data_IF_327507490975
#
_entry.id   IF_327507490975
#
_cell.length_a   1.000
_cell.length_b   1.000
_cell.length_c   1.000
_cell.angle_alpha   90.00
_cell.angle_beta   90.00
_cell.angle_gamma   90.00
#
_symmetry.space_group_name_H-M   'P 1'
#
loop_
_entity.id
_entity.type
_entity.pdbx_description
1 polymer ?
#
# COMPACT_ATOMS: atom_id res chain seq x y z
N UNK A 1 20.31 -2.31 -7.11
CA UNK A 1 19.36 -1.75 -6.33
C UNK A 1 20.66 -2.64 -4.54
N UNK A 2 20.27 -1.40 -4.33
CA UNK A 2 21.21 -1.38 -2.58
C UNK A 2 19.90 -1.94 -1.38
N UNK A 3 20.77 -2.67 -0.97
CA UNK A 3 19.95 -2.98 -0.27
C UNK A 3 20.12 -2.81 1.39
N UNK A 4 21.33 -2.19 1.32
CA UNK A 4 21.75 -1.89 2.83
C UNK A 4 22.62 -0.64 2.42
N UNK A 5 22.40 0.36 3.16
CA UNK A 5 23.29 1.89 3.79
C UNK A 5 24.31 1.98 4.76
N UNK A 6 25.21 2.63 4.44
CA UNK A 6 25.81 3.01 5.66
C UNK A 6 25.51 4.04 6.67
N UNK A 7 24.49 4.85 6.21
CA UNK A 7 23.93 5.74 6.75
C UNK A 7 22.46 5.66 6.85
N UNK A 8 21.41 6.30 7.89
CA UNK A 8 20.19 6.40 7.30
C UNK A 8 20.47 7.81 6.38
N UNK A 9 18.68 6.84 5.85
CA UNK A 9 18.26 8.45 4.54
C UNK A 9 18.54 9.72 4.98
N UNK A 10 19.32 10.09 4.60
CA UNK A 10 20.01 11.67 4.67
C UNK A 10 18.92 12.80 4.29
N UNK A 11 18.32 12.65 3.64
CA UNK A 11 16.13 13.38 3.42
C UNK A 11 16.54 13.28 4.34
N UNK A 12 16.06 12.26 5.76
CA UNK A 12 15.35 12.87 6.25
C UNK A 12 15.82 12.80 7.81
N UNK A 13 17.18 12.19 7.58
CA UNK A 13 17.99 11.89 9.14
C UNK A 13 19.46 12.84 9.12
N UNK A 14 19.78 13.49 9.82
CA UNK A 14 21.24 14.08 10.28
C UNK A 14 22.08 13.00 10.47
N UNK A 15 23.79 13.04 10.57
CA UNK A 15 24.54 12.10 11.01
C UNK A 15 24.11 12.05 12.51
N UNK A 16 24.20 12.56 13.37
CA UNK A 16 23.59 12.60 14.20
C UNK A 16 22.26 11.97 14.71
N UNK A 17 21.54 10.97 13.78
CA UNK A 17 20.41 10.63 13.70
C UNK A 17 19.24 11.32 14.37
N UNK A 18 19.42 12.96 14.33
CA UNK A 18 18.23 13.49 14.21
C UNK A 18 17.01 13.50 13.04
N UNK A 19 15.95 13.38 13.66
CA UNK A 19 14.52 13.33 12.47
C UNK A 19 14.77 15.12 12.22
N UNK A 20 14.36 15.25 10.91
CA UNK A 20 14.51 16.84 9.94
C UNK A 20 12.99 17.34 10.65
N UNK A 21 13.26 18.41 11.14
CA UNK A 21 12.37 19.35 12.35
C UNK A 21 11.23 19.47 11.13
N UNK A 22 11.36 20.21 9.65
CA UNK A 22 9.92 20.75 8.97
C UNK A 22 9.60 19.26 8.68
N UNK A 23 10.09 17.79 8.12
CA UNK A 23 9.45 16.69 7.70
C UNK A 23 9.05 16.43 8.79
N UNK A 24 9.62 16.42 10.46
CA UNK A 24 8.83 16.29 11.21
C UNK A 24 7.02 17.07 11.83
N UNK A 25 7.01 18.19 11.23
CA UNK A 25 6.00 19.10 11.70
C UNK A 25 5.13 18.61 10.57
N UNK A 26 5.56 18.57 9.25
CA UNK A 26 4.44 18.19 8.15
C UNK A 26 3.67 16.64 8.28
N UNK A 27 4.66 15.76 8.66
CA UNK A 27 4.18 14.45 9.00
C UNK A 27 3.14 13.92 10.31
N UNK A 28 2.99 15.24 11.21
CA UNK A 28 2.40 15.49 12.45
C UNK A 28 1.48 16.42 11.83
N UNK A 29 1.06 16.77 11.15
CA UNK A 29 -0.11 17.98 10.61
C UNK A 29 -0.74 17.15 9.57
N UNK A 30 0.00 15.91 8.70
CA UNK A 30 -0.76 14.85 8.04
C UNK A 30 -1.54 13.87 8.75
N UNK A 31 -0.90 13.54 9.81
CA UNK A 31 -1.53 12.85 10.93
C UNK A 31 -2.73 13.13 11.57
N UNK A 32 -2.76 14.81 11.95
CA UNK A 32 -3.82 15.56 12.68
C UNK A 32 -4.56 15.29 11.41
N UNK A 33 -4.65 15.82 9.67
CA UNK A 33 -5.51 15.54 9.12
C UNK A 33 -6.03 13.83 8.73
N UNK A 34 -5.63 13.06 8.92
CA UNK A 34 -5.71 11.69 8.77
C UNK A 34 -6.77 11.40 9.67
N UNK A 35 -6.70 11.59 11.07
CA UNK A 35 -7.20 11.96 12.37
C UNK A 35 -8.66 11.98 12.31
N UNK A 36 -8.84 13.16 12.10
CA UNK A 36 -10.00 13.68 11.12
C UNK A 36 -10.95 13.68 10.42
N UNK A 37 -10.17 12.82 9.17
CA UNK A 37 -10.99 12.32 8.47
C UNK A 37 -11.64 10.57 9.09
N UNK A 38 -10.77 9.89 9.78
CA UNK A 38 -11.58 8.93 10.63
C UNK A 38 -12.61 9.39 11.25
N UNK A 39 -13.10 10.37 12.01
CA UNK A 39 -13.93 10.92 12.97
C UNK A 39 -13.29 10.80 14.06
N UNK A 40 -12.14 10.43 14.54
CA UNK A 40 -11.57 9.95 15.30
C UNK A 40 -10.88 11.28 16.54
N UNK A 41 -11.25 12.41 16.52
CA UNK A 41 -10.47 13.48 17.27
C UNK A 41 -10.88 13.71 18.37
N UNK A 42 -11.45 13.10 18.97
CA UNK A 42 -11.77 12.60 20.27
C UNK A 42 -11.59 11.26 21.06
N UNK A 43 -10.21 10.37 20.23
CA UNK A 43 -9.74 9.55 20.90
C UNK A 43 -8.35 9.88 21.33
N UNK A 44 -7.87 9.63 22.25
CA UNK A 44 -6.30 9.51 22.54
C UNK A 44 -5.55 8.85 21.83
N UNK A 45 -4.29 9.75 21.50
CA UNK A 45 -3.28 9.22 20.57
C UNK A 45 -2.41 9.14 21.63
N UNK A 46 -1.94 7.92 21.46
CA UNK A 46 -0.79 7.44 22.58
C UNK A 46 0.57 7.87 22.13
N UNK A 47 0.70 7.62 20.70
CA UNK A 47 2.18 8.12 20.36
C UNK A 47 1.43 8.16 18.40
N UNK A 48 2.23 8.82 17.89
CA UNK A 48 2.41 8.91 16.49
C UNK A 48 4.45 8.51 15.94
N UNK A 49 4.48 7.05 15.38
CA UNK A 49 5.94 6.27 15.20
C UNK A 49 6.60 6.28 13.77
N UNK A 50 7.26 7.01 13.05
CA UNK A 50 8.00 6.56 12.23
C UNK A 50 8.64 5.02 12.23
N UNK A 51 8.53 4.55 11.55
CA UNK A 51 8.91 2.80 11.84
C UNK A 51 9.09 1.92 10.06
N UNK A 52 9.87 1.31 9.11
CA UNK A 52 10.15 0.62 8.13
C UNK A 52 11.45 0.90 7.28
N UNK A 53 11.62 0.62 6.27
CA UNK A 53 13.32 1.14 5.94
C UNK A 53 13.38 2.53 6.12
N UNK A 54 12.90 3.32 5.75
CA UNK A 54 13.62 5.17 6.37
C UNK A 54 13.37 5.32 7.43
N UNK A 55 13.32 4.16 8.79
CA UNK A 55 13.55 4.51 10.20
C UNK A 55 14.89 3.27 9.88
N UNK A 56 15.52 3.24 9.27
CA UNK A 56 16.85 1.74 8.98
C UNK A 56 17.38 1.92 8.34
N UNK A 57 18.69 1.42 8.03
CA UNK A 57 19.56 1.61 6.91
C UNK A 57 19.37 0.60 5.32
N UNK A 58 17.96 0.02 5.43
CA UNK A 58 17.59 -1.12 4.49
C UNK A 58 16.81 0.35 3.83
N UNK A 59 16.52 1.53 3.22
CA UNK A 59 15.84 2.17 2.48
C UNK A 59 16.64 1.62 1.24
N UNK A 60 15.49 2.32 0.44
CA UNK A 60 15.77 2.67 -0.91
C UNK A 60 14.88 3.83 -1.64
N UNK A 61 15.09 4.45 -3.07
CA UNK A 61 13.92 5.34 -3.33
C UNK A 61 12.66 4.92 -3.60
N UNK A 62 12.64 3.97 -3.29
CA UNK A 62 11.08 3.37 -3.43
C UNK A 62 10.61 2.81 -2.22
N UNK A 63 11.51 3.58 -0.65
CA UNK A 63 10.88 3.27 -0.09
C UNK A 63 10.00 4.16 0.90
N UNK A 64 8.78 4.08 1.14
CA UNK A 64 7.96 5.13 1.94
C UNK A 64 8.36 5.65 3.50
N UNK A 65 7.35 6.30 3.71
CA UNK A 65 7.44 7.05 5.37
C UNK A 65 6.27 6.21 5.65
N UNK A 66 6.67 5.13 6.55
CA UNK A 66 5.63 4.42 7.36
C UNK A 66 5.06 4.89 8.71
N UNK A 67 3.98 6.00 8.54
CA UNK A 67 4.07 6.60 9.84
C UNK A 67 2.65 5.49 10.60
N UNK A 68 3.15 5.44 12.30
CA UNK A 68 1.74 4.61 12.66
C UNK A 68 1.32 5.75 13.60
N UNK A 69 -0.18 5.31 13.93
CA UNK A 69 -1.12 6.38 14.90
C UNK A 69 -0.83 5.11 16.22
N UNK A 70 -0.99 5.30 16.94
CA UNK A 70 -0.90 4.31 18.03
C UNK A 70 -1.81 4.98 19.23
N UNK A 71 -3.42 3.99 19.27
CA UNK A 71 -4.50 4.59 20.10
C UNK A 71 -4.69 3.03 20.72
N UNK A 72 -5.47 3.60 21.45
CA UNK A 72 -6.49 2.50 22.18
C UNK A 72 -7.80 1.93 21.71
N UNK A 73 -7.43 0.77 21.23
CA UNK A 73 -8.98 0.30 20.73
C UNK A 73 -9.87 0.04 20.85
N UNK A 74 -9.87 -0.49 22.58
CA UNK A 74 -10.68 -0.44 23.78
C UNK A 74 -11.51 1.09 23.92
N UNK A 75 -10.81 2.22 23.75
CA UNK A 75 -11.31 3.28 23.53
C UNK A 75 -12.33 3.46 22.76
N UNK A 76 -12.47 2.66 21.41
CA UNK A 76 -13.09 3.08 20.44
C UNK A 76 -14.58 1.98 20.68
N UNK A 77 -14.15 0.77 21.18
CA UNK A 77 -15.12 -0.45 20.88
C UNK A 77 -14.63 -1.44 22.02
N UNK A 78 -15.40 -2.33 22.15
CA UNK A 78 -15.19 -3.39 23.02
C UNK A 78 -14.43 -4.68 22.21
N UNK A 79 -15.06 -4.73 20.88
CA UNK A 79 -14.15 -5.45 19.76
C UNK A 79 -13.27 -4.79 19.44
N UNK A 80 -11.93 -4.81 19.40
CA UNK A 80 -10.72 -4.82 18.85
C UNK A 80 -10.54 -5.18 17.42
N UNK A 81 -10.85 -6.81 17.54
CA UNK A 81 -11.13 -7.16 15.88
C UNK A 81 -11.93 -6.42 15.02
N UNK A 82 -13.13 -5.91 15.01
CA UNK A 82 -13.79 -4.95 14.31
C UNK A 82 -13.16 -3.77 14.15
N UNK A 83 -12.64 -3.07 14.90
CA UNK A 83 -12.26 -1.73 15.20
C UNK A 83 -11.16 -1.83 14.19
N UNK A 84 -10.01 -3.23 14.49
CA UNK A 84 -8.87 -3.66 13.47
C UNK A 84 -9.36 -3.37 12.30
N UNK A 85 -10.37 -4.15 11.44
CA UNK A 85 -10.90 -4.45 10.65
C UNK A 85 -11.36 -2.63 10.13
N UNK A 86 -12.12 -2.04 10.59
CA UNK A 86 -12.81 -0.67 10.14
C UNK A 86 -11.96 0.27 9.69
N UNK A 87 -10.70 0.42 10.74
CA UNK A 87 -9.55 1.33 10.81
C UNK A 87 -9.02 0.84 9.46
N UNK A 88 -8.36 -0.33 9.39
CA UNK A 88 -7.39 -1.24 8.33
C UNK A 88 -8.37 -0.61 6.71
N UNK A 89 -9.52 -0.45 6.68
CA UNK A 89 -10.69 -0.27 5.76
C UNK A 89 -10.35 1.34 5.24
N UNK A 90 -10.46 1.85 6.36
CA UNK A 90 -10.62 3.20 6.08
C UNK A 90 -9.60 3.87 6.45
N UNK A 91 -8.14 3.49 7.02
CA UNK A 91 -6.62 3.47 6.23
C UNK A 91 -6.40 3.22 4.76
N UNK A 92 -6.99 1.66 4.42
CA UNK A 92 -6.50 1.69 2.72
C UNK A 92 -7.37 2.83 2.08
N UNK A 93 -8.63 3.11 2.12
CA UNK A 93 -9.00 4.23 1.31
C UNK A 93 -8.45 5.35 1.42
N UNK A 94 -8.21 5.98 2.64
CA UNK A 94 -7.20 7.32 2.89
C UNK A 94 -6.34 7.37 2.15
N UNK A 95 -5.26 6.31 2.14
CA UNK A 95 -3.64 5.80 0.88
C UNK A 95 -4.21 5.99 -0.07
N UNK A 96 -4.94 5.40 -0.99
CA UNK A 96 -5.82 5.27 -1.66
C UNK A 96 -5.66 6.71 -2.63
N UNK A 97 -6.44 7.82 -1.84
CA UNK A 97 -7.03 9.53 -2.16
C UNK A 97 -6.06 10.36 -2.15
N UNK A 98 -4.70 9.87 -1.21
CA UNK A 98 -4.02 11.25 -1.18
C UNK A 98 -2.09 10.12 -1.64
N UNK A 99 -1.61 10.66 -2.32
CA UNK A 99 -1.01 10.98 -2.75
C UNK A 99 0.50 11.33 -2.26
N UNK A 100 0.49 11.64 -0.69
CA UNK A 100 1.39 12.60 -0.46
C UNK A 100 2.59 12.37 -0.30
N UNK A 101 3.89 13.18 -0.95
CA UNK A 101 5.05 13.20 -0.99
C UNK A 101 5.96 13.65 -0.66
N UNK A 102 6.85 13.06 0.24
CA UNK A 102 8.07 14.31 1.07
C UNK A 102 9.21 13.69 0.62
N UNK A 103 9.61 14.66 -0.24
CA UNK A 103 11.47 14.83 -0.53
C UNK A 103 11.63 13.19 -1.89
N UNK A 104 10.33 12.73 -1.92
CA UNK A 104 10.58 11.39 -3.19
C UNK A 104 10.28 10.11 -2.50
N UNK A 105 9.50 10.47 -1.53
CA UNK A 105 9.12 9.16 -0.60
C UNK A 105 7.56 9.55 -0.23
N UNK A 106 7.15 8.55 -0.79
CA UNK A 106 5.54 8.41 -0.52
C UNK A 106 5.13 8.30 1.25
N UNK A 107 3.96 9.08 1.78
CA UNK A 107 3.61 8.89 3.08
C UNK A 107 2.94 7.72 3.29
N UNK A 108 2.82 6.70 4.02
CA UNK A 108 1.51 6.09 3.94
C UNK A 108 1.13 5.71 5.81
N UNK A 109 0.45 6.18 6.07
CA UNK A 109 -0.79 6.26 7.15
C UNK A 109 -0.79 4.57 7.76
N UNK A 110 -0.98 4.08 8.92
CA UNK A 110 -1.10 3.69 9.76
C UNK A 110 -2.05 3.65 11.09
N UNK A 111 -3.43 3.15 11.48
CA UNK A 111 -4.21 2.90 13.12
C UNK A 111 -3.36 1.47 13.21
N UNK A 112 -2.74 1.77 14.65
CA UNK A 112 -2.13 0.58 15.11
C UNK A 112 -2.86 0.85 16.73
N UNK A 113 -3.35 -0.53 17.19
CA UNK A 113 -3.34 -0.81 18.65
C UNK A 113 -2.57 -0.31 19.38
N UNK A 114 -2.22 0.43 20.82
CA UNK A 114 -1.03 0.81 21.48
C UNK A 114 -0.95 -0.52 22.04
N UNK A 115 -1.24 -1.71 22.44
CA UNK A 115 -0.57 -2.71 22.99
C UNK A 115 -0.13 -3.99 21.93
N UNK A 116 -0.11 -3.49 20.36
CA UNK A 116 0.03 -4.43 19.23
C UNK A 116 1.80 -4.30 19.48
N UNK A 117 2.03 -5.49 20.03
CA UNK A 117 3.90 -5.18 19.77
C UNK A 117 4.37 -5.16 18.41
N UNK A 118 5.33 -4.05 18.33
CA UNK A 118 6.34 -3.20 17.08
C UNK A 118 7.57 -4.29 17.27
N UNK A 119 7.35 -4.64 15.91
CA UNK A 119 8.79 -5.83 15.48
C UNK A 119 9.21 -4.80 14.45
N UNK A 120 9.46 -3.95 14.86
CA UNK A 120 10.52 -3.26 14.08
C UNK A 120 12.05 -2.86 14.45
N UNK A 121 13.12 -3.04 13.52
CA UNK A 121 14.01 -2.50 13.58
C UNK A 121 14.69 -1.31 14.24
N UNK A 122 14.19 -0.05 13.68
CA UNK A 122 14.23 0.95 13.74
C UNK A 122 12.92 1.53 14.09
N UNK A 123 12.05 2.37 15.39
CA UNK A 123 11.18 2.61 16.02
C UNK A 123 11.55 4.29 16.41
N UNK A 124 10.92 5.04 15.79
CA UNK A 124 10.96 6.99 16.49
C UNK A 124 9.24 6.91 16.99
N UNK A 125 9.60 8.14 17.72
CA UNK A 125 8.30 8.83 18.12
C UNK A 125 8.73 9.89 17.69
N UNK A 126 7.29 9.99 16.85
CA UNK A 126 7.41 11.67 15.84
C UNK A 126 6.73 13.13 16.65
N UNK A 127 5.48 12.27 17.87
CA UNK A 127 5.30 12.82 18.82
C UNK A 127 6.48 13.39 20.07
N UNK A 128 6.87 12.15 20.67
CA UNK A 128 8.38 12.86 21.46
C UNK A 128 9.67 13.08 20.86
N UNK A 129 9.65 13.24 19.74
CA UNK A 129 10.80 13.84 18.99
C UNK A 129 12.17 12.85 19.63
N UNK A 130 12.38 11.21 19.78
CA UNK A 130 12.99 10.52 19.91
C UNK A 130 12.95 9.08 19.66
N UNK A 131 14.25 8.49 19.53
CA UNK A 131 13.86 6.78 19.38
C UNK A 131 13.90 6.09 20.05
N UNK A 132 12.41 5.56 19.69
CA UNK A 132 12.01 4.21 21.02
C UNK A 132 12.96 3.19 20.86
N UNK A 133 13.60 2.96 19.26
CA UNK A 133 14.59 1.59 18.99
C UNK A 133 15.14 2.03 18.07
N UNK A 134 16.98 2.73 18.45
CA UNK A 134 17.55 2.60 17.56
C UNK A 134 18.32 2.01 17.12
N UNK A 135 18.04 2.01 15.18
CA UNK A 135 18.51 1.03 14.21
C UNK A 135 19.93 0.16 14.75
N UNK A 136 20.27 -0.33 14.48
CA UNK A 136 21.50 -0.88 14.69
C UNK A 136 22.53 -0.92 13.16
N UNK A 137 23.80 -0.22 13.59
CA UNK A 137 24.46 -0.95 11.74
C UNK A 137 25.15 -2.01 11.94
N UNK A 138 24.47 -3.01 11.28
CA UNK A 138 24.75 -4.40 11.20
C UNK A 138 24.84 -4.55 9.75
N UNK A 139 25.51 -4.92 8.65
CA UNK A 139 25.64 -4.97 7.51
C UNK A 139 24.87 -6.46 6.89
N UNK A 140 24.04 -7.15 6.76
CA UNK A 140 23.87 -8.35 6.60
C UNK A 140 24.75 -8.69 5.31
N UNK A 141 25.14 -10.39 5.21
CA UNK A 141 25.86 -11.37 4.03
C UNK A 141 24.45 -11.22 3.59
N UNK A 142 24.38 -10.53 2.47
CA UNK A 142 23.31 -10.98 1.24
C UNK A 142 23.48 -11.51 0.13
N UNK A 143 22.76 -12.96 -0.30
CA UNK A 143 23.40 -13.36 -1.72
C UNK A 143 21.98 -12.62 -2.51
N UNK A 144 23.02 -11.58 -3.17
CA UNK A 144 21.86 -11.10 -4.38
C UNK A 144 21.82 -11.53 -5.56
N UNK A 145 22.75 -12.61 -5.77
CA UNK A 145 22.21 -13.55 -6.86
C UNK A 145 20.97 -14.29 -6.61
N UNK A 146 21.22 -14.74 -5.68
CA UNK A 146 19.54 -15.97 -5.37
C UNK A 146 18.53 -14.63 -4.91
N UNK A 147 18.59 -13.30 -4.56
CA UNK A 147 17.58 -12.90 -4.57
C UNK A 147 17.18 -12.33 -5.98
N UNK A 148 17.43 -11.38 -6.60
CA UNK A 148 17.34 -11.50 -8.23
C UNK A 148 17.22 -12.76 -8.72
N UNK A 149 17.38 -13.96 -8.87
CA UNK A 149 16.91 -15.20 -9.44
C UNK A 149 15.91 -15.63 -8.85
N UNK A 150 15.20 -15.36 -7.67
CA UNK A 150 13.66 -15.68 -7.12
C UNK A 150 12.35 -14.97 -7.39
N UNK A 151 13.18 -13.35 -7.26
CA UNK A 151 12.52 -12.35 -8.17
C UNK A 151 12.01 -12.48 -9.61
N UNK A 152 13.20 -12.38 -10.42
CA UNK A 152 12.61 -13.17 -11.77
C UNK A 152 12.09 -14.44 -12.15
N UNK A 153 12.16 -15.24 -11.11
CA UNK A 153 11.02 -16.23 -11.57
C UNK A 153 9.66 -15.87 -10.91
N UNK A 154 9.56 -15.34 -10.06
CA UNK A 154 8.06 -15.12 -9.94
C UNK A 154 7.65 -14.15 -11.40
N UNK A 155 8.74 -13.10 -11.39
CA UNK A 155 8.37 -11.99 -12.29
C UNK A 155 7.67 -12.97 -13.57
N UNK A 156 8.42 -14.01 -14.33
CA UNK A 156 8.13 -14.44 -15.07
C UNK A 156 6.85 -15.53 -14.84
N UNK A 157 6.92 -15.75 -13.77
CA UNK A 157 4.86 -16.84 -13.81
C UNK A 157 3.95 -15.52 -13.70
N UNK A 158 3.75 -14.29 -13.34
CA UNK A 158 3.30 -13.09 -13.62
C UNK A 158 3.13 -12.55 -14.89
N UNK A 159 4.08 -12.68 -15.59
CA UNK A 159 3.78 -12.42 -17.18
C UNK A 159 3.08 -13.73 -17.95
N UNK A 160 3.85 -14.81 -17.55
CA UNK A 160 3.10 -15.94 -17.95
C UNK A 160 1.63 -15.70 -18.06
N UNK A 161 1.25 -15.62 -16.32
CA UNK A 161 -0.09 -15.48 -16.28
C UNK A 161 -0.93 -14.48 -16.98
N UNK A 162 -0.65 -13.24 -17.18
CA UNK A 162 -1.04 -11.85 -17.61
C UNK A 162 -1.27 -12.08 -19.06
N UNK A 163 -0.40 -13.00 -20.19
CA UNK A 163 -0.65 -13.28 -21.30
C UNK A 163 -1.64 -14.35 -21.84
N UNK A 164 -2.24 -15.06 -20.70
CA UNK A 164 -2.96 -15.96 -20.64
C UNK A 164 -4.39 -15.30 -20.46
N UNK A 165 -4.61 -14.86 -19.78
CA UNK A 165 -5.53 -13.72 -19.07
C UNK A 165 -6.03 -12.90 -20.02
N UNK A 166 -4.92 -12.50 -20.56
CA UNK A 166 -5.58 -11.21 -21.65
C UNK A 166 -6.64 -11.97 -23.19
N UNK A 167 -6.19 -13.27 -23.05
CA UNK A 167 -6.83 -14.47 -24.21
C UNK A 167 -8.08 -14.72 -23.78
N UNK A 168 -7.67 -15.72 -22.06
CA UNK A 168 -8.97 -16.07 -21.64
C UNK A 168 -10.60 -15.70 -21.29
N UNK A 169 -11.69 -16.25 -21.45
CA UNK A 169 -12.87 -16.11 -20.87
C UNK A 169 -13.51 -17.03 -20.16
N UNK A 170 -14.91 -16.62 -19.27
CA UNK A 170 -15.60 -17.88 -18.73
C UNK A 170 -14.42 -18.91 -17.90
N UNK A 171 -14.89 -20.25 -18.62
CA UNK A 171 -14.57 -21.11 -17.28
C UNK A 171 -12.54 -20.91 -17.41
N UNK A 172 -12.16 -20.55 -18.57
CA UNK A 172 -10.67 -20.58 -18.26
C UNK A 172 -10.43 -19.45 -17.65
N UNK A 173 -10.61 -18.14 -17.85
CA UNK A 173 -10.91 -17.07 -16.63
C UNK A 173 -11.25 -17.16 -15.71
N UNK A 174 -11.72 -17.85 -15.28
CA UNK A 174 -11.95 -18.62 -13.46
C UNK A 174 -10.82 -19.62 -13.29
N UNK A 175 -10.28 -20.48 -13.97
CA UNK A 175 -8.71 -21.09 -13.43
C UNK A 175 -7.75 -20.76 -13.87
N UNK A 176 -7.48 -19.39 -14.25
CA UNK A 176 -6.49 -18.56 -14.88
C UNK A 176 -6.23 -17.37 -13.25
N UNK A 177 -7.78 -17.24 -12.43
CA UNK A 177 -8.18 -16.01 -11.63
C UNK A 177 -7.43 -17.28 -9.90
N UNK A 178 -8.53 -18.36 -10.43
CA UNK A 178 -7.66 -19.15 -9.08
C UNK A 178 -6.03 -19.72 -8.94
N UNK A 179 -5.38 -19.93 -10.27
CA UNK A 179 -4.01 -19.18 -10.29
C UNK A 179 -3.18 -18.26 -9.53
N UNK A 180 -3.49 -17.50 -10.23
CA UNK A 180 -3.03 -15.68 -10.01
C UNK A 180 -3.42 -15.47 -8.41
N UNK A 181 -4.69 -16.12 -7.76
CA UNK A 181 -4.92 -16.29 -6.60
C UNK A 181 -3.78 -16.99 -5.84
N UNK A 182 -3.55 -18.56 -6.16
CA UNK A 182 -3.17 -19.33 -5.38
C UNK A 182 -1.36 -18.54 -5.52
N UNK A 183 -0.74 -18.11 -6.90
CA UNK A 183 0.35 -17.47 -7.09
C UNK A 183 0.52 -15.90 -6.10
N UNK A 184 -0.51 -15.48 -5.60
CA UNK A 184 -0.27 -14.12 -4.61
C UNK A 184 -0.49 -15.01 -2.97
N UNK A 185 -0.93 -16.17 -2.52
CA UNK A 185 -1.13 -16.79 -1.34
C UNK A 185 0.79 -17.62 -1.43
N UNK A 186 1.37 -17.86 -2.36
CA UNK A 186 2.76 -17.97 -2.55
C UNK A 186 3.70 -17.40 -2.15
N UNK A 187 3.47 -15.90 -2.52
CA UNK A 187 4.27 -14.98 -2.33
C UNK A 187 4.05 -14.38 -1.22
N UNK A 188 3.45 -14.27 -0.65
CA UNK A 188 2.80 -13.92 0.98
C UNK A 188 3.58 -15.08 1.80
N UNK A 189 3.37 -16.20 1.62
CA UNK A 189 3.88 -17.36 2.60
C UNK A 189 5.32 -17.24 2.47
N UNK A 190 5.85 -17.01 1.11
CA UNK A 190 7.18 -17.10 1.06
C UNK A 190 7.51 -15.98 2.39
N UNK A 191 7.26 -14.63 1.85
CA UNK A 191 7.81 -13.61 2.10
C UNK A 191 7.44 -13.91 3.86
N UNK A 192 6.67 -14.19 4.52
CA UNK A 192 6.37 -14.45 5.85
C UNK A 192 7.47 -15.45 6.54
N UNK A 193 7.31 -16.90 5.42
CA UNK A 193 8.80 -17.49 6.50
C UNK A 193 10.05 -17.27 6.02
N UNK A 194 9.94 -16.23 5.37
CA UNK A 194 11.45 -15.62 5.23
C UNK A 194 11.88 -13.96 6.31
N UNK A 195 10.95 -13.68 6.96
CA UNK A 195 10.68 -13.07 8.03
C UNK A 195 11.09 -13.43 9.00
N UNK A 196 10.00 -14.97 9.18
CA UNK A 196 10.11 -15.34 10.50
C UNK A 196 11.53 -16.57 10.43
N UNK A 197 12.63 -16.88 9.59
CA UNK A 197 13.23 -17.64 9.80
C UNK A 197 15.06 -16.41 9.68
N UNK A 198 15.04 -15.71 8.73
CA UNK A 198 16.20 -14.84 8.67
C UNK A 198 16.01 -13.16 8.74
N UNK A 199 14.88 -12.83 9.40
CA UNK A 199 14.70 -11.47 9.00
C UNK A 199 14.13 -10.82 7.87
N UNK A 200 14.17 -9.41 8.21
CA UNK A 200 13.77 -8.38 6.88
C UNK A 200 15.29 -8.65 5.36
N UNK A 201 16.28 -9.67 6.03
CA UNK A 201 17.44 -9.17 4.87
C UNK A 201 17.46 -10.91 4.62
N UNK A 202 16.02 -11.55 4.87
CA UNK A 202 16.10 -12.86 4.07
C UNK A 202 15.78 -13.01 2.06
N UNK A 203 16.38 -13.61 1.55
CA UNK A 203 16.38 -13.78 0.18
C UNK A 203 14.99 -13.76 -0.41
N UNK A 204 14.06 -14.31 0.67
CA UNK A 204 12.23 -13.71 0.49
C UNK A 204 11.54 -12.59 0.44
N UNK A 205 12.12 -11.75 1.52
CA UNK A 205 11.77 -11.04 2.03
C UNK A 205 12.36 -9.77 1.04
N UNK A 206 13.38 -9.71 0.57
CA UNK A 206 14.43 -9.39 -0.24
C UNK A 206 13.71 -9.46 -1.70
N UNK A 207 13.64 -10.72 -2.24
CA UNK A 207 12.70 -11.08 -3.35
C UNK A 207 11.56 -10.10 -4.03
N UNK A 208 10.58 -9.99 -2.75
CA UNK A 208 9.69 -9.63 -2.40
C UNK A 208 9.69 -8.01 -2.69
N UNK A 209 10.45 -7.27 -1.85
CA UNK A 209 10.96 -6.37 -2.39
C UNK A 209 11.23 -5.37 -3.58
N UNK A 210 11.49 -6.33 -4.66
CA UNK A 210 12.73 -6.57 -5.80
C UNK A 210 11.13 -6.11 -6.40
N UNK A 211 10.25 -7.04 -6.42
CA UNK A 211 9.11 -7.37 -7.05
C UNK A 211 7.97 -6.24 -6.98
N UNK A 212 8.29 -5.41 -5.58
CA UNK A 212 7.49 -4.48 -5.79
C UNK A 212 7.42 -3.30 -6.25
N UNK A 213 8.98 -3.12 -6.09
CA UNK A 213 10.16 -1.85 -6.68
C UNK A 213 9.48 -2.29 -8.55
N UNK A 214 9.40 -3.31 -9.16
CA UNK A 214 9.81 -3.47 -10.29
C UNK A 214 7.66 -3.61 -10.53
N UNK A 215 7.37 -3.11 -10.07
CA UNK A 215 5.50 -3.07 -9.77
C UNK A 215 5.01 -4.40 -10.00
N UNK A 216 5.89 -5.47 -10.26
CA UNK A 216 5.57 -7.02 -10.43
C UNK A 216 4.12 -7.80 -9.68
N UNK A 217 3.95 -7.21 -8.53
CA UNK A 217 3.22 -7.12 -7.25
C UNK A 217 1.94 -6.37 -8.05
N UNK A 218 1.98 -5.59 -8.16
CA UNK A 218 1.01 -4.53 -8.31
C UNK A 218 0.10 -4.85 -9.44
N UNK A 219 0.65 -5.54 -10.61
CA UNK A 219 0.48 -6.03 -12.01
C UNK A 219 -0.42 -7.65 -11.54
N UNK A 220 -0.34 -8.20 -10.73
CA UNK A 220 -0.89 -9.63 -9.94
C UNK A 220 -2.08 -9.31 -9.81
N UNK A 221 -2.32 -7.87 -8.67
CA UNK A 221 -3.63 -7.68 -8.10
C UNK A 221 -4.35 -7.28 -9.45
N UNK A 222 -3.88 -6.54 -10.11
CA UNK A 222 -4.39 -5.99 -11.36
C UNK A 222 -5.04 -7.20 -12.12
N UNK A 223 -4.24 -8.12 -12.06
CA UNK A 223 -4.36 -9.80 -13.10
C UNK A 223 -5.54 -10.36 -12.56
N UNK A 224 -5.57 -10.27 -10.94
CA UNK A 224 -6.65 -10.99 -9.97
C UNK A 224 -7.85 -10.37 -10.32
N UNK A 225 -8.14 -9.02 -10.54
CA UNK A 225 -9.04 -8.15 -10.41
C UNK A 225 -10.07 -8.40 -11.92
N UNK A 226 -8.71 -7.95 -12.69
CA UNK A 226 -9.30 -8.27 -14.58
C UNK A 226 -9.59 -9.81 -14.71
N UNK A 227 -9.20 -10.84 -14.60
CA UNK A 227 -9.31 -12.48 -14.24
C UNK A 227 -10.79 -12.44 -13.53
N UNK A 228 -11.11 -11.98 -12.80
CA UNK A 228 -12.73 -11.76 -11.66
C UNK A 228 -13.57 -11.08 -12.69
N UNK A 229 -13.20 -9.99 -13.02
CA UNK A 229 -14.46 -9.31 -14.30
C UNK A 229 -14.90 -10.07 -15.48
N UNK A 230 -13.72 -10.77 -15.79
CA UNK A 230 -13.92 -11.72 -17.27
C UNK A 230 -14.41 -12.85 -17.41
N UNK A 231 -14.73 -13.30 -15.77
CA UNK A 231 -15.58 -14.16 -15.21
C UNK A 231 -16.83 -14.02 -15.55
N UNK A 232 -17.60 -13.08 -14.79
CA UNK A 232 -18.86 -12.56 -15.08
C UNK A 232 -19.65 -11.44 -15.90
N UNK A 233 -18.13 -10.96 -16.75
CA UNK A 233 -18.50 -10.07 -17.59
C UNK A 233 -19.08 -10.97 -18.66
N UNK A 234 -20.18 -11.09 -18.96
CA UNK A 234 -20.94 -11.53 -20.66
C UNK A 234 -20.79 -10.26 -21.60
N UNK A 235 -20.07 -10.70 -22.76
CA UNK A 235 -19.80 -10.09 -23.88
C UNK A 235 -18.94 -8.50 -23.95
N UNK A 236 -17.81 -8.76 -23.56
CA UNK A 236 -16.89 -7.70 -22.57
C UNK A 236 -16.61 -6.77 -23.76
N UNK A 237 -16.67 -7.89 -25.37
CA UNK A 237 -15.85 -6.86 -26.23
C UNK A 237 -17.10 -6.04 -27.11
N UNK A 238 -18.58 -7.03 -26.81
CA UNK A 238 -19.35 -5.98 -27.27
C UNK A 238 -20.11 -4.96 -26.65
N UNK A 239 -19.44 -5.09 -25.06
CA UNK A 239 -20.00 -3.81 -23.91
C UNK A 239 -18.67 -2.61 -24.81
N UNK A 240 -17.63 -2.99 -25.15
CA UNK A 240 -16.67 -2.05 -25.12
C UNK A 240 -16.75 -1.68 -26.06
N UNK A 241 -17.14 -1.82 -27.52
CA UNK A 241 -17.49 -1.43 -28.86
C UNK A 241 -18.71 -0.91 -28.61
N UNK A 242 -20.08 -0.71 -27.84
CA UNK A 242 -21.39 -0.45 -27.81
C UNK A 242 -20.44 0.90 -27.20
N UNK A 243 -20.33 0.79 -26.18
CA UNK A 243 -19.37 2.55 -25.11
C UNK A 243 -18.54 2.94 -26.08
N UNK A 244 -17.45 2.52 -27.06
CA UNK A 244 -16.80 3.01 -28.26
C UNK A 244 -17.83 3.96 -29.13
N UNK A 245 -18.43 2.93 -29.59
CA UNK A 245 -19.46 3.49 -30.92
C UNK A 245 -20.41 4.81 -30.58
N UNK A 246 -20.93 5.19 -29.13
CA UNK A 246 -21.91 5.66 -28.67
C UNK A 246 -20.82 6.91 -28.24
N UNK A 247 -20.22 7.78 -29.11
CA UNK A 247 -19.44 8.96 -28.38
C UNK A 247 -20.82 9.55 -27.64
N UNK A 248 -20.75 8.74 -26.02
CA UNK A 248 -20.18 9.93 -24.65
C UNK A 248 -21.25 10.58 -24.39
N UNK A 249 -22.35 10.02 -24.82
CA UNK A 249 -23.21 10.70 -23.47
C UNK A 249 -23.71 10.29 -22.19
N UNK A 250 -22.67 9.91 -21.55
CA UNK A 250 -22.24 10.08 -20.19
C UNK A 250 -21.26 9.80 -19.89
N UNK A 251 -20.40 10.69 -19.33
CA UNK A 251 -19.31 11.17 -18.96
C UNK A 251 -18.85 9.92 -17.86
N UNK A 252 -19.41 9.89 -17.18
CA UNK A 252 -19.06 8.57 -16.09
C UNK A 252 -19.21 7.53 -16.38
N UNK A 253 -18.83 6.97 -17.79
CA UNK A 253 -18.68 5.47 -18.08
C UNK A 253 -17.36 5.42 -19.27
N UNK A 254 -16.43 6.44 -19.08
CA UNK A 254 -15.26 6.21 -19.57
C UNK A 254 -14.91 5.34 -18.96
N UNK A 255 -13.92 4.31 -20.09
CA UNK A 255 -13.01 3.52 -19.62
C UNK A 255 -12.27 4.17 -20.04
N UNK A 256 -11.36 4.89 -20.08
CA UNK A 256 -10.17 5.29 -20.86
C UNK A 256 -9.16 4.71 -20.97
N UNK A 257 -7.97 4.32 -21.78
CA UNK A 257 -6.76 3.62 -21.32
C UNK A 257 -6.24 3.96 -20.20
N UNK A 258 -6.49 4.85 -19.52
CA UNK A 258 -5.95 5.07 -18.30
C UNK A 258 -6.80 5.08 -17.14
N UNK A 259 -6.93 3.95 -17.18
CA UNK A 259 -7.50 3.38 -15.38
C UNK A 259 -5.95 2.97 -14.84
N UNK A 260 -5.11 4.20 -14.69
CA UNK A 260 -3.72 4.09 -13.77
C UNK A 260 -4.86 4.67 -12.73
N UNK A 261 -4.63 3.54 -11.54
CA UNK A 261 -4.85 2.92 -10.46
C UNK A 261 -5.34 4.59 -9.78
N UNK A 262 -6.70 4.35 -9.73
CA UNK A 262 -7.56 5.33 -9.53
C UNK A 262 -7.89 6.71 -10.22
N UNK A 263 -8.26 6.76 -11.30
CA UNK A 263 -8.62 7.66 -12.04
C UNK A 263 -9.64 8.18 -12.29
N UNK A 264 -10.72 8.46 -10.97
CA UNK A 264 -11.56 9.50 -10.84
C UNK A 264 -10.61 10.96 -11.12
N UNK A 265 -10.33 11.21 -12.21
CA UNK A 265 -10.01 12.86 -12.09
C UNK A 265 -10.57 13.75 -11.31
N UNK A 266 -9.98 14.90 -10.39
CA UNK A 266 -10.73 15.88 -9.89
C UNK A 266 -11.59 16.71 -10.69
N UNK A 267 -11.86 16.73 -11.97
CA UNK A 267 -12.30 17.34 -12.79
C UNK A 267 -14.29 16.76 -13.12
N UNK A 268 -13.96 15.67 -12.37
CA UNK A 268 -15.44 14.72 -12.96
C UNK A 268 -16.36 14.80 -11.36
N UNK A 269 -15.89 15.17 -10.32
CA UNK A 269 -16.47 15.38 -9.25
C UNK A 269 -17.52 16.85 -9.29
N UNK A 270 -17.52 17.95 -9.84
CA UNK A 270 -17.35 18.87 -10.09
C UNK A 270 -18.70 18.91 -11.35
N UNK A 271 -19.65 18.00 -11.87
CA UNK A 271 -20.44 18.00 -12.88
C UNK A 271 -21.74 17.27 -12.18
N UNK A 272 -21.68 16.98 -10.96
CA UNK A 272 -22.94 16.77 -10.67
C UNK A 272 -24.14 17.15 -10.58
N UNK A 273 -24.83 17.17 -11.81
CA UNK A 273 -26.33 18.10 -11.48
C UNK A 273 -26.68 17.88 -9.97
N UNK A 274 -27.05 20.02 -9.74
CA UNK A 274 -27.76 20.24 -8.54
C UNK A 274 -29.35 19.50 -8.46
N UNK A 275 -29.52 18.06 -8.68
CA UNK A 275 -31.26 17.96 -8.88
C UNK A 275 -31.39 16.51 -7.98
N UNK A 276 -31.51 16.72 -7.35
CA UNK A 276 -32.59 15.94 -5.66
C UNK A 276 -32.20 16.57 -4.51
N UNK A 277 -33.10 17.35 -4.42
CA UNK A 277 -33.78 17.93 -3.09
C UNK A 277 -34.89 17.24 -3.00
N UNK A 278 -34.94 16.45 -2.40
CA UNK A 278 -36.43 15.52 -2.04
C UNK A 278 -36.21 15.91 -0.33
N UNK A 279 -37.10 17.02 -0.22
CA UNK A 279 -38.25 17.58 0.85
C UNK A 279 -38.55 16.27 1.73
N UNK A 280 -38.29 15.78 2.02
CA UNK A 280 -39.01 14.63 2.83
C UNK A 280 -40.37 15.44 3.75
N UNK A 281 -41.76 15.46 3.66
CA UNK A 281 -42.32 15.69 4.60
C UNK A 281 -43.16 15.13 5.61
N UNK A 282 -42.78 15.76 6.59
CA UNK A 282 -43.41 15.16 8.49
C UNK A 282 -42.72 13.58 8.68
#
# INVERSE_FOLDING_TARGET
>A
VRFYNNTLNQKFWSEDKQFDPDIREKLLSITDDFIHSLGLEGVEVDDITLTGSNSNYNYNEYSDLDVHVLIDFEDINEDEELVKKALDGDRFVWNLRHNVNLRGHDVEMYMQDKDEPHVASGLYSLKDNKWITEPSYDPPSIDVKDVFKKAKAIETDIDILKEKVAAARGKEAKQLHEKANRLKEKISKMRKRGLAREGEFSVENLAFKVLRNTEAIGDLIDLISTSYDKIYTENFKTYFEYYQGEELLNPHMRVGKNINRVGLSKKHLNTVPKQYSHTCPH
#
